data_IF_901157611156
#
_entry.id   IF_901157611156
#
_cell.length_a   1.000
_cell.length_b   1.000
_cell.length_c   1.000
_cell.angle_alpha   90.00
_cell.angle_beta   90.00
_cell.angle_gamma   90.00
#
_symmetry.space_group_name_H-M   'P 1'
#
loop_
_entity.id
_entity.type
_entity.pdbx_description
1 polymer ?
#
# COMPACT_ATOMS: atom_id res chain seq x y z
N UNK A 1 -14.20 -6.02 25.53
CA UNK A 1 -13.80 -4.77 24.29
C UNK A 1 -12.75 -6.05 23.39
N UNK A 2 -12.51 -5.75 22.10
CA UNK A 2 -11.89 -6.48 21.36
C UNK A 2 -10.21 -6.10 21.25
N UNK A 3 -9.42 -6.79 21.38
CA UNK A 3 -7.74 -6.77 20.91
C UNK A 3 -7.72 -6.07 19.45
N UNK A 4 -7.01 -4.99 19.09
CA UNK A 4 -6.38 -4.71 17.79
C UNK A 4 -5.35 -5.51 17.67
N UNK A 5 -5.01 -5.91 16.09
CA UNK A 5 -3.71 -6.33 16.10
C UNK A 5 -3.33 -5.96 14.85
N UNK A 6 -1.88 -5.49 14.44
CA UNK A 6 -1.48 -5.27 12.83
C UNK A 6 -1.29 -6.67 12.11
N UNK A 7 -1.54 -6.96 10.99
CA UNK A 7 -1.49 -8.32 10.76
C UNK A 7 -0.30 -8.33 9.42
N UNK A 8 -0.30 -7.23 8.46
CA UNK A 8 0.64 -7.18 7.61
C UNK A 8 0.91 -5.13 7.78
N UNK A 9 1.84 -4.69 7.28
CA UNK A 9 2.55 -3.87 7.46
C UNK A 9 3.94 -3.43 6.09
N UNK A 10 3.30 -2.65 5.05
CA UNK A 10 4.09 -2.25 3.78
C UNK A 10 4.29 -1.05 3.69
N UNK A 11 5.66 -0.73 2.92
CA UNK A 11 5.92 0.52 2.08
C UNK A 11 6.33 0.99 0.96
N UNK A 12 6.38 1.54 -0.04
CA UNK A 12 6.97 1.65 -0.98
C UNK A 12 8.73 1.92 -0.84
N UNK A 13 9.37 1.65 -1.56
CA UNK A 13 11.17 2.25 -1.49
C UNK A 13 10.97 4.14 -1.31
N UNK A 14 11.90 4.39 -0.50
CA UNK A 14 11.82 6.06 -0.54
C UNK A 14 12.20 6.82 -1.35
N UNK A 15 11.75 7.39 -2.37
CA UNK A 15 12.21 7.84 -3.60
C UNK A 15 12.65 8.74 -3.62
N UNK A 16 13.90 9.18 -4.09
CA UNK A 16 14.34 11.02 -3.63
C UNK A 16 13.47 11.93 -4.40
N UNK A 17 12.99 13.20 -3.66
CA UNK A 17 12.00 14.03 -4.46
C UNK A 17 12.79 14.54 -5.68
N UNK A 18 13.64 15.36 -5.75
CA UNK A 18 14.29 16.12 -6.98
C UNK A 18 14.94 15.21 -7.79
N UNK A 19 14.50 14.72 -9.32
CA UNK A 19 14.80 14.30 -9.89
C UNK A 19 14.63 12.22 -9.61
N UNK A 20 14.63 11.71 -9.34
CA UNK A 20 14.68 10.55 -8.28
C UNK A 20 13.47 9.74 -9.66
N UNK A 21 13.40 8.72 -8.16
CA UNK A 21 12.79 7.14 -8.74
C UNK A 21 10.85 7.76 -9.38
N UNK A 22 10.34 8.45 -8.48
CA UNK A 22 9.32 8.27 -8.50
C UNK A 22 8.30 9.87 -9.15
N UNK A 23 9.59 10.41 -10.07
CA UNK A 23 9.26 12.07 -10.23
C UNK A 23 8.19 11.85 -11.59
N UNK A 24 7.80 10.65 -12.04
CA UNK A 24 6.90 10.49 -12.78
C UNK A 24 5.60 9.91 -12.38
N UNK A 25 5.45 9.19 -11.33
CA UNK A 25 4.63 8.88 -10.62
C UNK A 25 3.58 9.62 -9.50
N UNK A 26 2.48 9.60 -9.44
CA UNK A 26 1.40 10.52 -9.06
C UNK A 26 1.51 9.75 -7.33
N UNK A 27 1.24 10.47 -6.36
CA UNK A 27 0.60 9.95 -5.05
C UNK A 27 0.16 9.21 -5.11
N UNK A 28 -1.57 9.17 -6.13
CA UNK A 28 -2.33 8.12 -5.49
C UNK A 28 -2.13 7.14 -6.01
N UNK A 29 -1.41 7.06 -7.21
CA UNK A 29 -0.43 5.68 -8.06
C UNK A 29 0.03 4.87 -6.75
N UNK A 30 1.00 5.38 -5.60
CA UNK A 30 1.62 4.92 -5.06
C UNK A 30 0.81 4.30 -3.68
N UNK A 31 -0.04 5.25 -3.65
CA UNK A 31 -1.35 4.74 -2.13
C UNK A 31 -2.02 3.86 -3.02
N UNK A 32 -2.58 3.55 -4.44
CA UNK A 32 -3.40 2.49 -4.98
C UNK A 32 -2.27 1.13 -5.05
N UNK A 33 -0.99 1.04 -5.05
CA UNK A 33 -0.23 0.34 -5.47
C UNK A 33 -0.36 -0.82 -4.12
N UNK A 34 0.15 0.22 -2.63
CA UNK A 34 0.06 -0.42 -1.72
C UNK A 34 -1.15 -1.22 -0.80
N UNK A 35 -2.36 -0.37 -1.51
CA UNK A 35 -4.03 -1.12 -1.44
C UNK A 35 -4.00 -2.10 -2.07
N UNK A 36 -3.54 -2.09 -3.48
CA UNK A 36 -3.93 -3.78 -4.03
C UNK A 36 -2.67 -4.92 -3.50
N UNK A 37 -1.24 -4.30 -3.40
CA UNK A 37 -0.12 -4.90 -2.58
C UNK A 37 -1.20 -5.93 -1.01
N UNK A 38 -1.21 -5.14 -0.58
CA UNK A 38 -1.96 -5.88 0.75
C UNK A 38 -3.00 -6.70 0.65
N UNK A 39 -3.81 -6.58 -0.51
CA UNK A 39 -5.18 -7.25 -1.47
C UNK A 39 -4.57 -8.64 -1.39
N UNK A 40 -3.05 -8.42 -2.16
CA UNK A 40 -2.41 -9.47 -2.57
C UNK A 40 -1.74 -10.48 -1.21
N UNK A 41 -1.51 -9.69 -0.99
CA UNK A 41 -0.59 -10.70 0.23
C UNK A 41 -1.46 -11.60 0.89
N UNK A 42 -2.50 -11.10 1.40
CA UNK A 42 -3.41 -11.21 2.61
C UNK A 42 -4.79 -12.15 2.07
N UNK A 43 -5.00 -13.11 1.09
CA UNK A 43 -5.78 -13.42 0.21
C UNK A 43 -7.06 -14.26 0.88
N UNK A 44 -6.75 -14.22 2.70
CA UNK A 44 -7.77 -14.94 3.30
C UNK A 44 -8.64 -13.29 3.69
N UNK A 45 -8.32 -12.64 3.22
CA UNK A 45 -9.11 -11.07 3.61
C UNK A 45 -9.75 -10.61 2.47
N UNK A 46 -11.15 -10.60 2.75
CA UNK A 46 -12.09 -9.88 1.78
C UNK A 46 -12.38 -8.78 1.40
N UNK A 47 -11.92 -8.49 0.44
CA UNK A 47 -11.89 -6.66 -0.32
C UNK A 47 -13.80 -6.62 -0.20
N UNK A 48 -14.12 -5.59 0.30
CA UNK A 48 -15.23 -4.83 0.34
C UNK A 48 -15.49 -4.61 -1.05
N UNK A 49 -16.91 -5.00 -1.91
CA UNK A 49 -16.82 -4.64 -3.33
C UNK A 49 -17.60 -2.97 -2.96
N UNK A 50 -17.57 -2.80 -4.29
CA UNK A 50 -17.79 -1.49 -4.60
C UNK A 50 -19.14 -0.82 -4.54
#
# INVERSE_FOLDING_TARGET
MEQVVIVDAIRTPMGRSKGGAFRNVRAEDLSAHLMRSLLARNPALEAAAP
#
